data_IF_513235545647
#
_entry.id   IF_513235545647
#
_cell.length_a   1.000
_cell.length_b   1.000
_cell.length_c   1.000
_cell.angle_alpha   90.00
_cell.angle_beta   90.00
_cell.angle_gamma   90.00
#
_symmetry.space_group_name_H-M   'P 1'
#
loop_
_entity.id
_entity.type
_entity.pdbx_description
1 polymer ?
#
# COMPACT_ATOMS: atom_id res chain seq x y z
N UNK A 1 -7.45 -12.16 0.43
CA UNK A 1 -6.82 -13.33 1.24
C UNK A 1 -5.65 -13.11 2.09
N UNK A 2 -6.50 -13.41 3.17
CA UNK A 2 -5.58 -13.27 4.54
C UNK A 2 -4.87 -14.82 4.57
N UNK A 3 -3.89 -14.72 5.20
CA UNK A 3 -3.42 -16.07 5.76
C UNK A 3 -3.66 -16.23 6.77
N UNK A 4 -4.58 -17.47 6.99
CA UNK A 4 -5.51 -17.71 8.36
C UNK A 4 -4.12 -18.45 9.32
N UNK A 5 -4.16 -18.23 10.37
CA UNK A 5 -3.55 -19.26 11.42
C UNK A 5 -3.83 -18.51 12.85
N UNK A 6 -3.88 -17.41 12.41
CA UNK A 6 -3.93 -16.63 14.06
C UNK A 6 -4.83 -15.42 14.20
N UNK A 7 -5.94 -15.44 14.58
CA UNK A 7 -6.63 -14.15 14.72
C UNK A 7 -6.27 -12.71 15.26
N UNK A 8 -6.89 -11.64 15.09
CA UNK A 8 -7.55 -10.47 15.95
C UNK A 8 -6.72 -9.31 15.83
N UNK A 9 -7.21 -8.36 15.09
CA UNK A 9 -6.72 -7.01 15.23
C UNK A 9 -5.44 -6.43 14.56
N UNK A 10 -5.43 -5.57 13.79
CA UNK A 10 -4.44 -4.11 13.94
C UNK A 10 -3.32 -3.93 13.23
N UNK A 11 -3.30 -2.83 12.26
CA UNK A 11 -2.21 -1.58 11.89
C UNK A 11 -1.62 -1.62 10.46
N UNK A 12 -1.57 -0.37 9.89
CA UNK A 12 -0.36 0.93 8.74
C UNK A 12 0.42 0.15 7.57
N UNK A 13 0.01 1.13 6.30
CA UNK A 13 -1.02 2.39 6.07
C UNK A 13 -1.06 2.07 5.09
N UNK A 14 -2.07 3.35 3.76
CA UNK A 14 -1.86 3.76 2.57
C UNK A 14 -0.74 5.13 2.44
N UNK A 15 -1.01 6.10 1.71
CA UNK A 15 -0.49 6.52 0.21
C UNK A 15 -1.08 6.73 -1.13
N UNK A 16 -1.74 7.78 -1.47
CA UNK A 16 -1.83 8.40 -2.25
C UNK A 16 -1.89 10.04 -2.94
N UNK A 17 -0.87 10.24 -4.17
CA UNK A 17 -0.54 11.57 -4.35
C UNK A 17 -1.35 11.95 -5.73
N UNK A 18 -1.66 13.18 -5.87
CA UNK A 18 -2.04 14.17 -7.21
C UNK A 18 -1.94 15.23 -7.13
N UNK A 19 -0.93 15.78 -7.60
CA UNK A 19 -0.65 17.39 -8.20
C UNK A 19 -1.63 17.57 -8.95
N UNK A 20 -2.12 18.65 -8.27
CA UNK A 20 -2.64 19.73 -9.09
C UNK A 20 -1.84 21.41 -9.63
N UNK A 21 -1.33 20.66 -10.68
CA UNK A 21 -0.87 22.30 -11.30
C UNK A 21 -1.65 23.06 -11.97
N UNK A 22 -1.74 24.03 -11.65
CA UNK A 22 -2.15 25.36 -12.89
C UNK A 22 -0.82 26.13 -13.77
N UNK A 23 -1.64 26.46 -14.77
CA UNK A 23 -0.55 27.03 -15.77
C UNK A 23 0.45 26.18 -16.74
N UNK A 24 0.72 27.04 -18.07
CA UNK A 24 1.66 26.16 -18.71
C UNK A 24 2.98 26.61 -18.83
N UNK A 25 3.81 25.82 -19.57
CA UNK A 25 5.25 26.32 -20.67
C UNK A 25 5.80 24.95 -21.09
N UNK A 26 5.43 24.78 -22.15
CA UNK A 26 6.73 24.25 -22.89
C UNK A 26 6.83 22.63 -23.04
N UNK A 27 6.39 21.41 -23.63
CA UNK A 27 6.25 20.20 -23.13
C UNK A 27 7.22 19.90 -23.74
N UNK A 28 8.68 18.45 -22.95
CA UNK A 28 9.31 17.88 -24.18
C UNK A 28 8.45 16.61 -24.66
N UNK A 29 8.29 16.08 -25.63
CA UNK A 29 7.98 15.22 -25.94
C UNK A 29 8.33 13.52 -25.31
N UNK A 30 7.64 12.91 -24.75
CA UNK A 30 7.65 11.61 -23.63
C UNK A 30 6.15 10.43 -24.06
N UNK A 31 7.33 9.44 -24.81
CA UNK A 31 6.10 8.51 -24.75
C UNK A 31 6.27 8.19 -23.04
N UNK A 32 5.22 7.57 -23.06
CA UNK A 32 4.95 7.14 -21.41
C UNK A 32 5.24 5.50 -21.36
N UNK A 33 5.16 5.33 -20.48
CA UNK A 33 5.98 3.77 -19.10
C UNK A 33 4.93 4.50 -18.14
N UNK A 34 3.89 2.76 -17.53
CA UNK A 34 4.29 3.13 -15.89
C UNK A 34 5.29 2.96 -15.31
N UNK A 35 4.88 3.15 -14.32
CA UNK A 35 6.31 2.85 -13.46
C UNK A 35 7.13 3.83 -13.23
N UNK A 36 6.48 5.59 -13.73
CA UNK A 36 7.21 6.55 -12.75
C UNK A 36 7.62 6.70 -11.43
N UNK A 37 8.16 5.81 -10.79
CA UNK A 37 8.81 6.63 -9.56
C UNK A 37 9.20 8.13 -9.41
N UNK A 38 9.07 8.53 -8.26
CA UNK A 38 9.41 9.71 -7.70
C UNK A 38 9.96 9.76 -6.17
N UNK A 39 10.59 10.67 -5.67
CA UNK A 39 11.30 10.14 -4.42
C UNK A 39 10.79 11.40 -3.62
N UNK A 40 10.69 12.01 -2.64
CA UNK A 40 10.14 12.90 -1.85
C UNK A 40 11.46 13.26 -0.91
N UNK A 41 10.84 14.02 0.25
CA UNK A 41 11.93 15.23 0.76
C UNK A 41 12.39 14.22 1.81
N UNK A 42 11.92 13.20 2.32
CA UNK A 42 12.42 12.48 3.72
C UNK A 42 12.66 11.17 3.31
N UNK A 43 12.72 10.72 1.44
CA UNK A 43 13.62 9.74 1.20
C UNK A 43 12.70 8.58 0.07
N UNK A 44 11.32 8.73 0.57
CA UNK A 44 9.94 7.96 0.12
C UNK A 44 10.08 7.28 -1.60
N UNK A 45 9.82 6.44 -1.90
CA UNK A 45 9.80 6.22 -3.39
C UNK A 45 8.56 5.77 -3.50
N UNK A 46 7.92 6.67 -4.60
CA UNK A 46 6.31 6.37 -4.65
C UNK A 46 6.11 6.00 -6.33
N UNK A 47 5.62 4.82 -6.25
CA UNK A 47 5.21 4.73 -7.71
C UNK A 47 3.92 5.37 -8.44
N UNK A 48 3.63 5.92 -9.76
CA UNK A 48 2.61 6.24 -10.18
C UNK A 48 1.83 5.34 -10.95
N UNK A 49 0.63 5.12 -10.36
CA UNK A 49 -0.23 3.73 -10.53
C UNK A 49 -1.55 4.08 -11.89
N UNK A 50 -1.53 4.02 -12.59
CA UNK A 50 -2.85 4.11 -13.74
C UNK A 50 -3.66 4.29 -13.05
N UNK A 51 -4.63 5.25 -14.00
CA UNK A 51 -6.12 4.85 -13.57
C UNK A 51 -6.70 3.59 -14.65
N UNK A 52 -7.78 2.75 -14.31
CA UNK A 52 -8.43 1.90 -14.89
C UNK A 52 -9.37 0.94 -13.62
N UNK A 53 -9.76 0.02 -14.61
CA UNK A 53 -10.58 -0.99 -13.57
C UNK A 53 -10.02 -2.41 -13.34
N UNK A 54 -10.72 -3.01 -12.19
CA UNK A 54 -10.15 -4.87 -11.88
C UNK A 54 -11.35 -5.31 -11.48
N UNK A 55 -11.26 -6.10 -10.68
CA UNK A 55 -12.21 -6.87 -9.89
C UNK A 55 -11.63 -7.51 -8.84
N UNK A 56 -12.43 -7.03 -7.76
CA UNK A 56 -11.97 -6.37 -6.19
C UNK A 56 -12.75 -7.61 -5.79
N UNK A 57 -12.10 -8.63 -4.60
CA UNK A 57 -12.72 -9.54 -3.77
C UNK A 57 -12.38 -10.65 -4.20
N UNK A 58 -12.35 -11.89 -3.90
CA UNK A 58 -12.04 -13.74 -4.43
C UNK A 58 -13.22 -14.53 -4.32
N UNK A 59 -14.04 -14.78 -4.97
CA UNK A 59 -14.75 -15.62 -5.06
C UNK A 59 -14.36 -17.29 -4.25
N UNK A 60 -13.22 -17.66 -4.31
CA UNK A 60 -12.13 -18.28 -3.25
C UNK A 60 -11.97 -17.83 -2.00
N UNK A 61 -11.62 -16.59 -1.22
CA UNK A 61 -11.60 -15.97 -0.45
C UNK A 61 -13.12 -16.17 0.91
N UNK A 62 -12.33 -15.25 2.25
CA UNK A 62 -13.93 -15.46 3.01
C UNK A 62 -14.55 -14.76 2.64
N UNK A 63 -15.66 -15.05 3.48
CA UNK A 63 -17.54 -14.37 3.12
C UNK A 63 -17.13 -12.76 3.07
N UNK A 64 -16.38 -11.98 3.39
CA UNK A 64 -15.61 -10.43 3.48
C UNK A 64 -15.25 -9.99 2.44
N UNK A 65 -14.48 -11.02 1.55
CA UNK A 65 -14.00 -10.85 0.53
C UNK A 65 -14.90 -10.90 -0.91
N UNK A 66 -16.51 -11.19 -0.52
CA UNK A 66 -17.54 -11.07 -1.76
C UNK A 66 -18.14 -10.45 -1.67
N UNK A 67 -18.86 -10.53 -3.06
CA UNK A 67 -19.09 -10.83 -3.96
C UNK A 67 -18.02 -9.92 -4.76
N UNK A 68 -17.33 -10.95 -5.59
CA UNK A 68 -16.37 -10.27 -6.95
C UNK A 68 -17.15 -9.47 -8.04
N UNK A 69 -16.38 -7.86 -7.43
CA UNK A 69 -16.92 -6.47 -8.31
C UNK A 69 -16.33 -6.24 -8.82
N UNK A 70 -16.84 -5.07 -10.10
CA UNK A 70 -16.16 -4.49 -11.19
C UNK A 70 -15.74 -2.85 -10.13
N UNK A 71 -14.29 -2.92 -9.66
CA UNK A 71 -14.04 -1.53 -9.34
C UNK A 71 -13.26 -0.57 -10.45
N UNK A 72 -13.51 0.56 -10.62
CA UNK A 72 -12.88 1.58 -11.38
C UNK A 72 -11.78 2.77 -10.24
N UNK A 73 -10.72 2.63 -10.41
CA UNK A 73 -9.99 3.72 -10.26
C UNK A 73 -10.04 5.08 -11.50
N UNK A 74 -10.65 6.42 -11.15
CA UNK A 74 -10.96 7.01 -11.89
C UNK A 74 -10.12 7.91 -12.15
N UNK A 75 -8.81 8.25 -11.59
CA UNK A 75 -7.47 8.78 -11.69
C UNK A 75 -6.76 8.57 -11.32
N UNK A 76 -5.07 8.35 -12.08
CA UNK A 76 -4.38 7.59 -11.49
C UNK A 76 -3.36 8.35 -10.36
N UNK A 77 -3.03 8.04 -9.56
CA UNK A 77 -2.16 7.94 -8.20
C UNK A 77 -1.08 7.89 -7.95
N UNK A 78 -0.20 8.13 -7.13
CA UNK A 78 1.21 7.26 -6.36
C UNK A 78 1.11 6.84 -5.43
N UNK A 79 1.44 5.83 -4.99
CA UNK A 79 1.51 4.77 -4.18
C UNK A 79 2.79 4.45 -3.39
N UNK A 80 3.16 4.37 -2.31
CA UNK A 80 4.14 3.78 -1.19
C UNK A 80 5.01 2.42 -2.42
N UNK A 81 6.17 2.68 -2.90
CA UNK A 81 7.13 1.32 -3.29
C UNK A 81 6.99 0.24 -2.40
N UNK A 82 7.18 0.58 -0.98
CA UNK A 82 7.21 0.36 0.09
C UNK A 82 6.56 0.32 1.24
N UNK A 83 6.33 -0.46 2.93
CA UNK A 83 6.23 0.20 3.84
C UNK A 83 6.64 1.47 4.10
N UNK A 84 6.10 2.05 4.90
CA UNK A 84 6.67 3.73 5.82
C UNK A 84 7.93 2.71 6.46
N UNK A 85 9.02 3.07 6.63
CA UNK A 85 9.76 2.80 7.26
C UNK A 85 9.99 3.56 8.21
N UNK A 86 10.76 2.87 9.67
CA UNK A 86 11.10 3.63 10.73
C UNK A 86 11.80 5.06 10.91
N UNK A 87 12.88 4.94 9.70
CA UNK A 87 13.36 6.29 9.91
C UNK A 87 12.61 6.98 8.99
N UNK A 88 11.95 6.80 7.88
CA UNK A 88 10.68 8.03 7.29
C UNK A 88 9.55 8.60 8.44
N UNK A 89 9.49 7.58 9.56
CA UNK A 89 8.44 7.99 10.29
C UNK A 89 9.03 9.02 11.26
N UNK A 90 10.23 8.69 11.52
CA UNK A 90 10.84 9.33 12.86
C UNK A 90 10.96 10.35 11.91
N UNK A 91 11.49 10.93 10.93
CA UNK A 91 11.87 12.17 10.23
C UNK A 91 10.79 13.02 10.35
N UNK A 92 9.14 12.40 10.21
CA UNK A 92 7.95 12.95 10.11
C UNK A 92 7.08 13.53 11.64
N UNK A 93 7.53 12.28 12.21
CA UNK A 93 6.62 12.28 13.86
C UNK A 93 7.60 12.72 15.11
N UNK A 94 9.07 12.30 14.80
CA UNK A 94 9.99 13.00 15.79
C UNK A 94 10.00 11.70 16.40
N UNK A 95 9.36 10.64 16.68
CA UNK A 95 9.30 9.43 17.44
C UNK A 95 9.62 8.02 16.70
N UNK A 96 9.99 6.69 17.16
CA UNK A 96 9.24 5.39 16.58
C UNK A 96 8.63 4.88 18.01
N UNK A 97 7.72 4.38 17.61
CA UNK A 97 6.83 3.57 18.21
C UNK A 97 7.43 1.94 17.89
N UNK A 98 8.25 1.29 17.18
CA UNK A 98 7.70 -0.42 16.69
C UNK A 98 9.40 -0.62 18.25
N UNK A 99 8.61 -1.77 18.44
CA UNK A 99 9.32 -2.89 18.87
C UNK A 99 10.30 -3.82 18.33
N UNK A 100 10.51 -3.58 17.57
CA UNK A 100 11.71 -4.45 16.62
C UNK A 100 12.41 -3.08 15.57
N UNK A 101 13.59 -2.86 16.60
CA UNK A 101 14.34 -1.48 16.04
C UNK A 101 14.71 -1.88 14.90
N UNK A 102 14.51 -1.34 13.56
CA UNK A 102 15.38 -1.50 11.83
C UNK A 102 14.89 -0.32 11.53
N UNK A 103 16.08 0.86 11.53
CA UNK A 103 16.04 2.06 10.44
C UNK A 103 14.79 1.69 9.10
N UNK A 104 15.45 0.96 8.64
CA UNK A 104 14.95 -0.03 7.06
C UNK A 104 13.82 -1.21 6.81
N UNK A 105 13.71 -1.24 8.43
CA UNK A 105 12.18 -2.00 8.54
C UNK A 105 10.72 -1.31 8.33
N UNK A 106 9.70 -1.56 8.06
CA UNK A 106 8.93 -1.17 8.62
C UNK A 106 8.36 -0.73 9.98
N UNK A 107 7.53 0.81 9.58
CA UNK A 107 7.19 1.14 11.07
C UNK A 107 5.95 0.22 11.63
N UNK A 108 5.96 -0.29 13.06
CA UNK A 108 4.74 -0.89 13.83
C UNK A 108 4.45 -0.47 14.81
N UNK A 109 3.41 -1.04 15.57
CA UNK A 109 2.77 -0.44 16.58
C UNK A 109 2.44 0.93 16.42
N UNK A 110 1.81 1.45 15.31
CA UNK A 110 1.27 2.67 14.94
C UNK A 110 -0.20 2.89 14.89
N UNK A 111 -0.54 2.96 15.29
CA UNK A 111 -2.61 3.34 15.16
C UNK A 111 -2.97 4.18 13.86
N UNK A 112 -4.28 3.78 13.67
CA UNK A 112 -4.73 4.57 12.14
C UNK A 112 -4.71 6.08 12.17
N UNK A 113 -5.35 6.57 13.56
CA UNK A 113 -4.76 7.89 13.60
C UNK A 113 -3.37 8.35 13.73
N UNK A 114 -2.72 7.83 14.45
CA UNK A 114 -1.25 8.39 14.21
C UNK A 114 -0.77 7.63 12.75
N UNK A 115 -1.10 7.26 11.91
CA UNK A 115 -1.05 7.02 10.86
C UNK A 115 -1.34 8.19 9.69
N UNK A 116 -2.65 8.78 9.93
CA UNK A 116 -3.46 9.74 9.27
C UNK A 116 -2.71 11.13 9.57
N UNK A 117 -2.19 10.80 11.04
CA UNK A 117 -1.43 12.18 11.80
C UNK A 117 -0.10 12.56 11.14
N UNK A 118 0.75 11.24 10.50
CA UNK A 118 1.77 11.01 9.89
C UNK A 118 1.38 11.90 8.37
N UNK A 119 0.54 10.73 7.55
CA UNK A 119 -0.26 11.72 6.52
C UNK A 119 -0.27 13.24 6.21
N UNK A 120 -0.72 13.53 7.18
CA UNK A 120 -0.82 15.29 7.77
C UNK A 120 0.29 16.07 7.78
N UNK A 121 0.71 15.38 8.79
CA UNK A 121 2.36 16.04 9.16
C UNK A 121 2.95 16.52 7.65
N UNK A 122 3.13 15.09 6.68
CA UNK A 122 3.59 15.32 5.58
C UNK A 122 3.40 16.27 4.72
N UNK A 123 1.84 16.35 4.29
CA UNK A 123 1.48 16.91 3.51
C UNK A 123 1.79 18.76 4.00
N UNK A 124 1.90 18.58 5.32
CA UNK A 124 2.17 20.14 5.41
C UNK A 124 3.62 20.84 5.32
N UNK A 125 4.23 19.84 5.29
CA UNK A 125 5.88 19.58 5.24
C UNK A 125 6.53 19.96 3.95
N UNK A 126 5.08 18.76 2.77
CA UNK A 126 6.10 19.35 1.61
C UNK A 126 5.18 20.23 1.03
N UNK A 127 3.93 20.83 1.06
CA UNK A 127 2.87 21.90 0.63
C UNK A 127 2.13 20.73 -0.58
N UNK A 128 1.72 19.43 -0.19
CA UNK A 128 1.50 18.12 -0.93
C UNK A 128 0.18 17.61 -0.33
N UNK A 129 -0.65 16.55 -1.08
CA UNK A 129 -1.49 15.98 -0.69
C UNK A 129 -1.27 14.76 -0.39
N UNK A 130 -1.13 14.52 1.06
CA UNK A 130 -0.87 12.62 1.58
C UNK A 130 -1.96 12.74 2.51
N UNK A 131 -2.31 11.48 1.88
CA UNK A 131 -3.25 10.39 2.27
C UNK A 131 -2.96 8.76 2.19
N UNK A 132 -4.03 8.10 2.79
CA UNK A 132 -3.91 6.47 2.54
C UNK A 132 -3.53 6.17 1.21
N UNK A 133 -3.29 4.89 0.22
CA UNK A 133 -5.24 3.82 0.35
C UNK A 133 -6.68 3.64 1.07
N UNK A 134 -7.70 3.82 0.34
CA UNK A 134 -9.02 3.28 0.17
C UNK A 134 -8.53 2.01 -0.06
N UNK A 135 -9.12 1.00 0.63
CA UNK A 135 -9.01 -0.81 0.16
C UNK A 135 -8.87 -1.33 -1.48
N UNK A 136 -9.91 -0.16 -2.23
CA UNK A 136 -9.84 -0.48 -3.47
C UNK A 136 -8.79 -0.24 -4.48
N UNK A 137 -7.87 0.71 -3.81
CA UNK A 137 -6.99 1.42 -4.35
C UNK A 137 -6.00 0.32 -3.74
N UNK A 138 -5.63 -0.32 -2.92
CA UNK A 138 -4.80 -0.87 -2.19
C UNK A 138 -5.01 -2.55 -3.14
N UNK A 139 -6.25 -3.00 -3.41
CA UNK A 139 -6.11 -4.18 -3.87
C UNK A 139 -5.89 -3.98 -5.56
N UNK A 140 -5.94 -3.19 -5.73
CA UNK A 140 -5.61 -2.77 -7.16
C UNK A 140 -4.06 -2.35 -7.61
N UNK A 141 -3.49 -1.78 -6.41
CA UNK A 141 -2.14 -1.63 -6.46
C UNK A 141 -1.46 -3.19 -6.55
N UNK A 142 -1.99 -4.52 -5.67
CA UNK A 142 -1.19 -5.10 -5.19
C UNK A 142 -1.24 -6.05 -6.38
N UNK A 143 -3.01 -6.16 -6.67
CA UNK A 143 -3.06 -7.23 -7.92
C UNK A 143 -1.93 -6.61 -9.18
N UNK A 144 -1.42 -5.46 -9.46
CA UNK A 144 -0.87 -5.14 -10.56
C UNK A 144 -1.51 -5.60 -11.85
N UNK A 145 -2.79 -5.75 -12.09
CA UNK A 145 -3.16 -6.40 -13.73
C UNK A 145 -3.24 -7.93 -13.28
N UNK A 146 -3.30 -8.66 -12.68
CA UNK A 146 -3.50 -9.79 -12.39
C UNK A 146 -4.98 -10.27 -11.85
N UNK A 147 -5.25 -11.69 -12.07
CA UNK A 147 -6.92 -12.09 -11.27
C UNK A 147 -6.27 -13.63 -10.62
N UNK A 148 -5.28 -13.79 -10.75
CA UNK A 148 -4.63 -14.97 -10.14
C UNK A 148 -4.82 -14.91 -8.50
N UNK A 149 -4.39 -15.90 -8.34
CA UNK A 149 -4.49 -16.20 -6.22
C UNK A 149 -4.02 -15.35 -5.46
N UNK A 150 -2.28 -15.44 -5.79
CA UNK A 150 -1.63 -14.42 -5.59
C UNK A 150 -1.43 -12.93 -6.57
N UNK A 151 -0.92 -11.63 -6.63
CA UNK A 151 -0.29 -11.19 -7.46
C UNK A 151 1.10 -11.86 -8.43
N UNK A 152 1.79 -12.55 -7.80
CA UNK A 152 2.79 -12.91 -8.77
C UNK A 152 2.48 -14.40 -9.39
N UNK A 153 0.94 -14.99 -9.27
CA UNK A 153 0.26 -15.93 -9.92
C UNK A 153 -0.45 -17.08 -9.15
N UNK A 154 -0.50 -18.32 -9.04
CA UNK A 154 -1.69 -19.42 -8.77
C UNK A 154 -0.81 -20.31 -8.10
N UNK A 155 0.83 -20.11 -8.27
CA UNK A 155 1.43 -21.04 -7.67
C UNK A 155 2.22 -20.04 -6.57
N UNK A 156 2.30 -20.95 -5.21
CA UNK A 156 2.80 -20.48 -3.54
C UNK A 156 4.60 -20.45 -3.61
N UNK A 157 4.95 -19.00 -3.49
CA UNK A 157 6.11 -18.87 -3.66
C UNK A 157 6.66 -17.92 -2.32
N UNK A 158 7.00 -18.38 -1.48
CA UNK A 158 7.85 -17.98 -0.46
C UNK A 158 8.50 -16.90 -0.51
N UNK A 159 8.85 -16.56 -1.65
CA UNK A 159 9.94 -15.18 -1.67
C UNK A 159 9.35 -13.92 -2.08
N UNK A 160 7.95 -13.88 -2.23
CA UNK A 160 6.95 -13.05 -2.36
C UNK A 160 6.76 -12.49 -0.91
N UNK A 161 6.92 -12.77 0.69
CA UNK A 161 6.02 -12.24 1.22
C UNK A 161 6.99 -12.78 2.46
N UNK A 162 6.79 -12.02 4.10
CA UNK A 162 6.75 -12.59 5.22
C UNK A 162 6.11 -13.20 5.66
N UNK A 163 6.14 -14.13 6.29
CA UNK A 163 4.82 -14.60 7.71
C UNK A 163 5.03 -15.07 8.39
N UNK A 164 4.30 -15.70 9.56
CA UNK A 164 4.61 -16.46 10.70
C UNK A 164 5.17 -17.63 10.25
N UNK A 165 5.66 -18.29 9.20
CA UNK A 165 6.64 -19.15 9.06
C UNK A 165 7.93 -19.01 8.50
N UNK A 166 8.49 -17.90 7.75
CA UNK A 166 9.27 -17.29 7.06
C UNK A 166 9.93 -16.27 7.74
N UNK A 167 9.29 -15.68 8.07
CA UNK A 167 10.04 -13.78 8.78
C UNK A 167 10.74 -14.50 9.63
N UNK A 168 10.61 -15.67 10.97
CA UNK A 168 11.57 -15.95 12.21
C UNK A 168 10.43 -14.93 12.99
N UNK A 169 9.03 -14.33 13.06
CA UNK A 169 8.25 -13.39 14.08
C UNK A 169 8.96 -12.22 13.78
N UNK A 170 9.30 -11.81 13.07
CA UNK A 170 9.76 -10.03 12.92
C UNK A 170 9.59 -9.71 11.45
N UNK A 171 9.18 -8.19 11.57
CA UNK A 171 9.47 -8.02 10.67
C UNK A 171 10.81 -7.55 10.18
N UNK A 172 11.06 -7.45 8.62
CA UNK A 172 12.42 -7.51 7.45
C UNK A 172 12.50 -6.25 7.38
N UNK A 173 13.69 -5.72 6.61
CA UNK A 173 13.69 -4.56 6.13
C UNK A 173 13.07 -4.56 4.87
N UNK A 174 12.14 -3.46 4.72
CA UNK A 174 11.68 -3.03 3.26
C UNK A 174 11.98 -3.72 1.90
N UNK A 175 11.32 -3.72 0.76
CA UNK A 175 11.73 -4.36 -0.22
C UNK A 175 12.79 -5.05 -0.29
N UNK A 176 12.32 -6.40 0.38
CA UNK A 176 13.30 -7.63 0.31
C UNK A 176 12.98 -8.92 0.22
N UNK A 177 11.11 -8.81 0.20
CA UNK A 177 10.56 -10.06 -0.92
C UNK A 177 10.79 -9.49 -2.45
N UNK A 178 10.54 -10.32 -3.25
CA UNK A 178 10.02 -10.06 -4.67
C UNK A 178 8.87 -9.16 -5.06
N UNK A 179 9.31 -7.66 -5.90
CA UNK A 179 7.51 -7.20 -6.32
C UNK A 179 6.57 -7.67 -7.24
N UNK A 180 6.22 -7.23 -7.24
CA UNK A 180 4.54 -6.99 -8.18
C UNK A 180 5.07 -6.48 -9.64
N UNK A 181 3.94 -6.19 -10.74
CA UNK A 181 4.39 -6.05 -11.80
C UNK A 181 4.63 -4.93 -11.88
N UNK A 182 3.90 -3.98 -11.07
CA UNK A 182 4.11 -2.88 -10.58
C UNK A 182 5.70 -2.34 -10.47
N UNK A 183 6.01 -3.01 -9.92
CA UNK A 183 7.66 -2.42 -8.89
C UNK A 183 7.33 -2.17 -7.37
N UNK A 184 5.76 -2.52 -6.79
CA UNK A 184 5.81 -2.44 -5.84
C UNK A 184 6.06 -3.96 -4.79
N UNK A 185 6.51 -3.64 -3.63
CA UNK A 185 7.00 -4.52 -2.60
C UNK A 185 6.13 -4.73 -1.53
N UNK A 186 6.36 -6.16 -1.06
CA UNK A 186 5.78 -6.69 0.64
C UNK A 186 4.27 -6.54 0.65
N UNK A 187 3.63 -6.53 -0.77
CA UNK A 187 1.90 -6.30 -0.59
C UNK A 187 1.55 -7.26 -0.09
N UNK A 188 2.33 -8.25 0.41
CA UNK A 188 1.48 -9.71 1.30
C UNK A 188 2.23 -10.00 2.51
N UNK A 189 2.08 -9.84 3.50
CA UNK A 189 2.99 -10.29 4.86
C UNK A 189 4.16 -9.25 4.76
N UNK A 190 4.61 -9.33 5.95
CA UNK A 190 5.80 -8.13 6.49
C UNK A 190 5.02 -7.28 7.45
N UNK A 191 4.26 -6.52 7.56
CA UNK A 191 3.29 -5.44 8.55
C UNK A 191 1.96 -5.66 7.90
N UNK A 192 0.52 -5.69 8.64
CA UNK A 192 -0.60 -5.45 7.82
C UNK A 192 -0.26 -3.47 7.35
N UNK A 193 -1.48 -3.25 6.38
CA UNK A 193 -1.68 -2.09 6.08
C UNK A 193 -2.99 -1.47 6.10
N UNK A 194 -3.09 -0.57 6.57
CA UNK A 194 -4.44 0.64 7.24
C UNK A 194 -5.18 1.21 6.17
N UNK A 195 -5.88 1.11 5.42
CA UNK A 195 -7.08 1.89 4.66
C UNK A 195 -7.69 3.05 5.09
N UNK A 196 -8.21 3.67 4.27
CA UNK A 196 -8.56 4.89 4.91
C UNK A 196 -10.72 4.33 5.00
N UNK A 197 -10.85 3.50 4.77
CA UNK A 197 -11.96 2.81 5.16
C UNK A 197 -12.27 2.14 6.16
N UNK A 198 -13.15 2.36 7.12
CA UNK A 198 -13.79 1.81 8.49
C UNK A 198 -13.94 0.13 7.49
N UNK A 199 -13.35 -0.38 8.07
CA UNK A 199 -13.70 -1.72 8.28
C UNK A 199 -15.33 -2.73 8.96
N UNK A 200 -16.03 -3.06 8.06
CA UNK A 200 -17.56 -3.40 8.30
C UNK A 200 -17.88 -4.96 7.06
N UNK A 201 -18.66 -5.76 8.00
CA UNK A 201 -18.53 -7.04 6.76
C UNK A 201 -19.88 -7.13 6.11
N UNK A 202 -20.20 -5.85 6.18
CA UNK A 202 -21.36 -5.70 4.66
C UNK A 202 -20.30 -5.09 3.56
N UNK A 203 -19.57 -4.34 3.75
CA UNK A 203 -18.66 -3.12 2.66
C UNK A 203 -18.81 -3.48 1.11
N UNK A 204 -18.88 -4.67 1.26
CA UNK A 204 -18.96 -5.82 -0.04
C UNK A 204 -20.16 -5.79 -0.82
N UNK A 205 -21.12 -5.74 0.26
CA UNK A 205 -22.73 -5.55 0.05
C UNK A 205 -23.72 -4.25 -0.10
N UNK A 206 -23.13 -3.14 0.33
CA UNK A 206 -23.57 -2.32 0.84
C UNK A 206 -23.85 -1.10 -0.13
N UNK A 207 -22.73 -1.51 -0.84
CA UNK A 207 -22.28 -0.35 -2.30
C UNK A 207 -23.32 -0.51 -3.29
N UNK A 208 -24.49 0.44 -3.51
CA UNK A 208 -25.15 0.39 -5.00
C UNK A 208 -25.18 1.84 -5.06
#
# INVERSE_FOLDING_TARGET
>A
MKFDGLGWAACCAVWAVTPLWGAESSAPTRTERPGRVITNSIGMELVRIEAGSFLMGSERGDPDERPVRRVTISRPFYVGRYEVTQEQYAKVMGENPSRFPDPSGPVENVSWEEAKAFCEKLSQLENAVYRLPSEAEWEYACRAGTQTEFYWGDAFDTSYFWCGYNSGRRPHPVGKAKPNRWGLYDMSGNVWEWCEDWYAEDAYTSSS
#
